data_IF_648373759299
#
_entry.id   IF_648373759299
#
_cell.length_a   1.000
_cell.length_b   1.000
_cell.length_c   1.000
_cell.angle_alpha   90.00
_cell.angle_beta   90.00
_cell.angle_gamma   90.00
#
_symmetry.space_group_name_H-M   'P 1'
#
loop_
_entity.id
_entity.type
_entity.pdbx_description
1 polymer ?
#
# COMPACT_ATOMS: atom_id res chain seq x y z
N UNK A 1 -1.68 -1.66 11.74
CA UNK A 1 -1.90 -0.90 10.83
C UNK A 1 -2.77 0.48 10.79
N UNK A 2 -3.11 1.61 10.61
CA UNK A 2 -3.87 2.62 10.26
C UNK A 2 -4.06 2.95 8.99
N UNK A 3 -5.37 3.00 8.56
CA UNK A 3 -5.84 3.05 7.14
C UNK A 3 -7.07 4.32 7.46
N UNK A 4 -6.89 5.82 6.42
CA UNK A 4 -7.53 6.83 6.66
C UNK A 4 -7.88 7.72 5.78
N UNK A 5 -9.01 8.26 5.37
CA UNK A 5 -8.88 9.31 4.61
C UNK A 5 -9.30 10.87 4.99
N UNK A 6 -8.52 11.81 4.38
CA UNK A 6 -8.54 13.86 4.60
C UNK A 6 -7.55 13.75 5.97
N UNK A 7 -7.36 14.62 6.02
CA UNK A 7 -6.52 15.68 7.21
C UNK A 7 -6.33 15.19 8.65
N UNK A 8 -7.48 14.76 9.03
CA UNK A 8 -7.19 14.63 10.54
C UNK A 8 -7.29 12.91 10.63
N UNK A 9 -7.75 12.43 9.49
CA UNK A 9 -7.05 10.68 9.77
C UNK A 9 -5.67 10.54 9.16
N UNK A 10 -5.31 11.13 8.27
CA UNK A 10 -3.61 11.22 7.73
C UNK A 10 -2.53 11.59 9.31
N UNK A 11 -2.99 12.72 9.98
CA UNK A 11 -2.01 13.03 10.85
C UNK A 11 -2.62 11.73 12.30
N UNK A 12 -3.95 11.24 12.94
CA UNK A 12 -3.97 10.36 13.71
C UNK A 12 -2.71 9.01 12.92
N UNK A 13 -2.49 8.70 12.12
CA UNK A 13 -1.39 7.94 11.63
C UNK A 13 -0.18 8.75 11.55
N UNK A 14 -0.04 9.78 11.31
CA UNK A 14 1.64 10.26 11.83
C UNK A 14 1.53 10.01 13.34
N UNK A 15 0.87 10.15 14.22
CA UNK A 15 0.83 10.02 15.48
C UNK A 15 0.96 8.00 15.77
N UNK A 16 -0.05 7.62 15.14
CA UNK A 16 0.11 6.24 15.77
C UNK A 16 0.39 4.59 15.02
N UNK A 17 0.58 5.31 13.92
CA UNK A 17 0.46 4.18 12.63
C UNK A 17 1.82 3.87 12.62
N UNK A 18 2.18 2.25 12.81
CA UNK A 18 3.29 1.77 12.37
C UNK A 18 3.10 1.46 11.22
N UNK A 19 2.45 0.79 10.37
CA UNK A 19 2.26 0.84 8.93
C UNK A 19 0.90 1.79 8.50
N UNK A 20 1.32 2.77 8.04
CA UNK A 20 0.01 3.84 7.57
C UNK A 20 -0.06 3.03 5.58
N UNK A 21 -1.98 2.80 5.62
CA UNK A 21 -2.35 2.40 4.43
C UNK A 21 -3.31 3.69 3.98
N UNK A 22 -2.85 4.78 2.90
CA UNK A 22 -3.50 5.39 1.97
C UNK A 22 -4.32 4.93 0.89
N UNK A 23 -5.34 5.05 0.75
CA UNK A 23 -6.03 3.85 -0.18
C UNK A 23 -6.11 4.97 -1.07
N UNK A 24 -6.12 4.45 -2.44
CA UNK A 24 -6.01 5.21 -4.41
C UNK A 24 -6.94 5.97 -4.28
N UNK A 25 -8.78 5.25 -3.42
CA UNK A 25 -9.66 6.34 -4.09
C UNK A 25 -9.63 7.80 -2.97
N UNK A 26 -8.44 7.93 -2.21
CA UNK A 26 -8.32 9.55 -1.89
C UNK A 26 -8.45 9.94 -2.96
N UNK A 27 -9.16 11.61 -2.80
CA UNK A 27 -9.27 13.12 -3.53
C UNK A 27 -7.35 13.56 -3.48
N UNK A 28 -6.84 13.54 -2.25
CA UNK A 28 -5.40 13.96 -1.75
C UNK A 28 -4.64 13.00 -2.74
N UNK A 29 -3.48 13.61 -3.41
CA UNK A 29 -2.98 13.18 -4.10
C UNK A 29 -1.66 12.77 -3.14
N UNK A 30 -1.24 11.27 -3.60
CA UNK A 30 -0.80 10.29 -2.72
C UNK A 30 0.60 10.76 -2.24
N UNK A 31 1.33 11.31 -2.57
CA UNK A 31 2.64 12.38 -2.11
C UNK A 31 2.21 13.59 -1.09
N UNK A 32 1.31 14.01 -0.76
CA UNK A 32 0.41 15.26 0.00
C UNK A 32 0.03 14.62 1.03
N UNK A 33 -0.21 13.21 0.61
CA UNK A 33 -0.96 12.65 1.57
C UNK A 33 0.30 11.88 2.77
N UNK A 34 1.52 11.73 1.65
CA UNK A 34 2.79 10.60 2.55
C UNK A 34 3.14 11.70 3.62
N UNK A 35 3.06 13.48 2.77
CA UNK A 35 3.99 14.27 3.52
C UNK A 35 3.03 14.80 4.41
N UNK A 36 1.80 14.62 4.92
CA UNK A 36 0.76 14.72 6.14
C UNK A 36 1.48 13.86 7.13
N UNK A 37 1.41 12.89 6.97
CA UNK A 37 1.88 11.95 7.79
C UNK A 37 3.18 11.96 8.44
N UNK A 38 3.90 11.73 7.10
CA UNK A 38 5.88 12.67 7.93
C UNK A 38 5.51 13.50 8.80
N UNK A 39 5.02 14.73 8.69
CA UNK A 39 5.59 15.62 8.90
C UNK A 39 4.24 16.01 10.63
N UNK A 40 3.41 15.41 10.48
CA UNK A 40 2.84 14.83 11.69
C UNK A 40 3.74 14.22 12.83
N UNK A 41 4.02 12.95 12.22
CA UNK A 41 5.47 12.30 12.71
C UNK A 41 6.39 12.46 13.19
N UNK A 42 6.42 13.38 12.29
CA UNK A 42 7.80 14.31 12.68
C UNK A 42 8.08 14.93 14.21
N UNK A 43 6.47 15.33 14.47
CA UNK A 43 6.36 16.32 15.43
C UNK A 43 5.75 15.18 16.98
N UNK A 44 6.21 14.29 16.61
CA UNK A 44 6.44 12.64 17.94
C UNK A 44 7.55 11.98 17.86
N UNK A 45 8.36 12.46 17.14
CA UNK A 45 10.26 11.71 16.64
C UNK A 45 9.74 10.08 16.34
N UNK A 46 8.86 10.28 15.18
CA UNK A 46 8.35 9.18 15.00
C UNK A 46 8.62 8.81 13.63
N UNK A 47 8.92 10.12 12.90
CA UNK A 47 9.08 9.49 11.18
C UNK A 47 9.57 8.39 10.46
N UNK A 48 10.55 7.75 11.07
CA UNK A 48 11.31 7.01 10.27
C UNK A 48 10.16 5.27 11.25
N UNK A 49 9.62 5.46 11.92
CA UNK A 49 9.07 4.62 11.94
C UNK A 49 7.71 4.25 11.83
N UNK A 50 7.75 4.70 10.91
CA UNK A 50 6.13 4.56 9.87
C UNK A 50 6.42 3.83 8.47
N UNK A 51 6.25 2.68 8.13
CA UNK A 51 6.32 1.96 7.18
C UNK A 51 4.88 1.86 6.25
N UNK A 52 4.85 2.58 5.10
CA UNK A 52 3.85 2.56 3.81
C UNK A 52 3.18 1.88 3.52
N UNK A 53 1.50 1.16 3.59
CA UNK A 53 1.48 0.67 2.67
C UNK A 53 0.49 1.05 1.26
N UNK A 54 0.54 -0.03 0.37
CA UNK A 54 -0.07 0.55 -0.75
C UNK A 54 -1.29 -0.78 -1.10
N UNK A 55 -1.84 -0.76 -2.35
CA UNK A 55 -3.02 -1.17 -2.66
C UNK A 55 -3.66 -0.73 -3.86
N UNK A 56 -4.05 -1.61 -4.89
CA UNK A 56 -5.01 -1.07 -6.00
C UNK A 56 -6.72 -1.89 -5.17
N UNK A 57 -7.45 -1.07 -5.63
CA UNK A 57 -8.65 -1.45 -5.87
C UNK A 57 -9.20 -2.61 -5.91
N UNK A 58 -10.07 -3.52 -5.47
CA UNK A 58 -10.30 -5.05 -6.08
C UNK A 58 -11.26 -4.27 -6.33
N UNK A 59 -11.17 -4.14 -7.48
CA UNK A 59 -12.86 -3.82 -8.49
C UNK A 59 -13.24 -5.18 -8.82
N UNK A 60 -14.77 -5.34 -8.21
CA UNK A 60 -15.37 -6.65 -8.09
C UNK A 60 -15.78 -6.99 -9.50
N UNK A 61 -15.71 -6.20 -10.22
CA UNK A 61 -16.16 -6.46 -11.78
C UNK A 61 -15.00 -6.78 -12.42
N UNK A 62 -13.52 -6.77 -12.15
CA UNK A 62 -11.86 -6.73 -12.59
C UNK A 62 -11.75 -7.87 -12.45
N UNK A 63 -11.33 -9.09 -13.57
CA UNK A 63 -10.48 -10.20 -13.80
C UNK A 63 -8.86 -10.13 -13.79
N UNK A 64 -8.91 -10.79 -11.77
CA UNK A 64 -7.13 -10.92 -11.81
C UNK A 64 -6.34 -10.64 -13.04
N UNK A 65 -5.58 -9.43 -13.23
CA UNK A 65 -3.91 -9.65 -13.99
C UNK A 65 -3.29 -9.38 -13.28
N UNK A 66 -2.38 -10.32 -13.40
CA UNK A 66 -1.55 -10.91 -12.94
C UNK A 66 0.04 -9.55 -13.71
N UNK A 67 -0.41 -9.03 -14.85
CA UNK A 67 0.60 -8.01 -15.37
C UNK A 67 0.46 -6.61 -14.69
N UNK A 68 -1.05 -5.90 -15.15
CA UNK A 68 -1.54 -5.28 -14.26
C UNK A 68 -1.06 -4.87 -12.86
N UNK A 69 -1.46 -6.08 -11.97
CA UNK A 69 -0.91 -5.93 -10.82
C UNK A 69 0.94 -6.13 -10.33
N UNK A 70 1.32 -6.60 -11.17
CA UNK A 70 3.30 -6.42 -11.49
C UNK A 70 3.24 -5.03 -11.20
N UNK A 71 3.09 -4.24 -12.61
CA UNK A 71 3.24 -2.97 -12.38
C UNK A 71 2.83 -2.22 -11.83
N UNK A 72 1.72 -2.31 -10.60
CA UNK A 72 0.91 -1.64 -9.68
C UNK A 72 2.65 -1.96 -8.45
N UNK A 73 2.69 -3.13 -8.57
CA UNK A 73 3.61 -3.55 -7.26
C UNK A 73 5.12 -2.67 -7.65
N UNK A 74 5.32 -2.99 -8.75
CA UNK A 74 6.86 -2.27 -9.59
C UNK A 74 6.98 -0.89 -8.96
N UNK A 75 5.52 0.04 -9.27
CA UNK A 75 6.04 1.66 -9.20
C UNK A 75 5.56 1.26 -7.30
N UNK A 76 4.33 0.74 -6.62
CA UNK A 76 4.55 1.10 -5.18
C UNK A 76 6.68 0.98 -4.52
N UNK A 77 6.85 -0.06 -4.87
CA UNK A 77 8.52 -0.27 -4.81
C UNK A 77 9.57 1.17 -5.15
N UNK A 78 8.71 1.51 -6.23
CA UNK A 78 9.57 2.93 -6.72
C UNK A 78 9.06 3.75 -5.81
N UNK A 79 8.14 3.83 -5.12
CA UNK A 79 7.24 5.07 -4.43
C UNK A 79 7.70 4.90 -2.78
N UNK A 80 8.98 3.39 -2.74
CA UNK A 80 9.46 3.61 -1.34
C UNK A 80 8.07 3.14 -0.23
N UNK A 81 6.92 2.13 -0.72
CA UNK A 81 6.14 1.47 0.06
C UNK A 81 7.02 0.36 0.42
N UNK A 82 6.62 -0.10 1.65
CA UNK A 82 6.76 -1.57 2.23
C UNK A 82 6.01 -2.85 1.89
N UNK A 83 4.74 -2.72 1.78
CA UNK A 83 3.73 -3.41 2.43
C UNK A 83 2.87 -3.07 0.67
N UNK A 84 2.70 -4.13 0.23
CA UNK A 84 1.71 -4.01 -1.07
C UNK A 84 0.28 -4.99 -0.80
N UNK A 85 -0.97 -4.35 -0.93
CA UNK A 85 -1.83 -5.08 -0.83
C UNK A 85 -2.73 -5.63 -2.16
N UNK A 86 -2.43 -7.18 -2.45
CA UNK A 86 -2.65 -7.66 -3.46
C UNK A 86 -4.38 -7.43 -3.78
N UNK A 87 -4.65 -7.54 -4.50
CA UNK A 87 -6.60 -7.63 -5.21
C UNK A 87 -7.19 -8.92 -5.28
N UNK A 88 -6.54 -9.55 -4.33
CA UNK A 88 -7.06 -11.12 -4.67
C UNK A 88 -8.72 -11.33 -4.86
N UNK A 89 -9.27 -11.11 -5.87
CA UNK A 89 -10.92 -11.77 -5.82
C UNK A 89 -11.35 -12.65 -5.24
N UNK A 90 -12.20 -13.16 -4.77
CA UNK A 90 -12.62 -14.53 -4.18
C UNK A 90 -13.05 -15.56 -5.13
N UNK A 91 -13.37 -15.04 -6.17
CA UNK A 91 -13.44 -16.16 -7.17
C UNK A 91 -12.54 -16.42 -8.06
N UNK A 92 -11.41 -17.81 -8.13
CA UNK A 92 -10.52 -17.87 -8.25
C UNK A 92 -9.26 -17.36 -7.69
N UNK A 93 -9.50 -17.31 -6.30
CA UNK A 93 -8.67 -16.97 -5.55
C UNK A 93 -7.43 -17.24 -4.98
N UNK A 94 -7.82 -18.93 -4.90
CA UNK A 94 -6.23 -20.23 -4.99
C UNK A 94 -5.71 -19.72 -6.18
N UNK A 95 -6.08 -19.70 -7.04
CA UNK A 95 -4.93 -20.32 -8.59
C UNK A 95 -4.59 -18.49 -8.68
N UNK A 96 -5.25 -17.48 -8.26
CA UNK A 96 -4.61 -16.47 -8.52
C UNK A 96 -3.74 -16.11 -7.40
N UNK A 97 -3.88 -16.31 -6.08
CA UNK A 97 -2.75 -16.46 -5.29
C UNK A 97 -1.44 -17.29 -6.04
N UNK A 98 -1.88 -18.43 -6.38
CA UNK A 98 -0.70 -19.61 -6.70
C UNK A 98 0.20 -18.42 -7.72
N UNK A 99 -0.63 -17.88 -8.67
CA UNK A 99 0.16 -17.23 -10.00
C UNK A 99 0.95 -15.89 -8.96
N UNK A 100 0.44 -15.22 -8.65
CA UNK A 100 1.00 -13.76 -7.43
C UNK A 100 2.21 -14.43 -6.59
N UNK A 101 1.82 -15.36 -5.83
CA UNK A 101 3.29 -16.46 -5.14
C UNK A 101 4.61 -16.45 -6.25
N UNK A 102 3.62 -17.18 -7.07
CA UNK A 102 5.13 -17.71 -8.23
C UNK A 102 6.00 -16.63 -8.69
N UNK A 103 5.05 -15.46 -9.23
CA UNK A 103 5.59 -14.42 -10.69
C UNK A 103 5.77 -13.46 -9.85
N UNK A 104 5.39 -12.80 -8.60
CA UNK A 104 5.85 -11.57 -8.09
C UNK A 104 6.76 -11.35 -6.93
N UNK A 105 6.39 -11.99 -6.03
CA UNK A 105 7.30 -12.25 -4.21
C UNK A 105 8.25 -12.73 -4.74
N UNK A 106 8.98 -13.62 -5.68
CA UNK A 106 10.22 -13.75 -5.57
C UNK A 106 10.80 -12.73 -5.75
N UNK A 107 10.78 -11.54 -6.74
CA UNK A 107 11.43 -10.60 -7.03
C UNK A 107 11.52 -9.62 -5.98
N UNK A 108 10.66 -9.41 -5.01
CA UNK A 108 10.44 -8.81 -3.70
C UNK A 108 11.15 -9.25 -2.29
N UNK A 109 11.22 -11.02 -2.54
CA UNK A 109 11.59 -11.79 -1.47
C UNK A 109 12.74 -11.62 -0.87
N UNK A 110 14.23 -10.99 -1.60
CA UNK A 110 15.48 -10.68 -1.34
C UNK A 110 15.23 -9.16 -0.11
N UNK A 111 15.38 -9.86 1.28
CA UNK A 111 15.84 -8.56 2.26
C UNK A 111 17.52 -9.17 1.94
N UNK A 112 17.91 -8.04 1.32
CA UNK A 112 19.27 -7.26 1.44
C UNK A 112 19.27 -6.29 1.94
#
# INVERSE_FOLDING_TARGET
>A
MFGGVGTRMLRLAGQYSDICHIPPWVRVPMEKARSIVKQEARRFHREDNIAFAAGSVANRDQKFDLKAVGQDVEKAAKDGVLYYIAPLHRTGYLDNLKEFAKNIIPSYSGLD
#
